data_IF_286458139357
#
_entry.id   IF_286458139357
#
_cell.length_a   1.000
_cell.length_b   1.000
_cell.length_c   1.000
_cell.angle_alpha   90.00
_cell.angle_beta   90.00
_cell.angle_gamma   90.00
#
_symmetry.space_group_name_H-M   'P 1'
#
loop_
_entity.id
_entity.type
_entity.pdbx_description
1 polymer ?
#
# COMPACT_ATOMS: atom_id res chain seq x y z
N UNK A 1 13.08 7.17 -10.55
CA UNK A 1 12.47 8.38 -11.23
C UNK A 1 11.13 8.39 -11.57
N UNK A 2 10.71 9.47 -11.04
CA UNK A 2 8.98 10.16 -11.01
C UNK A 2 9.49 10.80 -12.78
N UNK A 3 8.15 10.23 -13.74
CA UNK A 3 7.88 11.04 -14.88
C UNK A 3 6.50 11.22 -15.04
N UNK A 4 6.56 12.09 -16.32
CA UNK A 4 4.74 11.92 -16.38
C UNK A 4 4.53 11.68 -17.94
N UNK A 5 3.54 11.04 -18.11
CA UNK A 5 2.99 9.94 -19.70
C UNK A 5 3.58 10.92 -21.03
N UNK A 6 3.42 12.33 -20.89
CA UNK A 6 3.62 13.14 -22.17
C UNK A 6 4.67 14.49 -21.57
N UNK A 7 6.31 13.94 -21.71
CA UNK A 7 7.35 14.75 -21.77
C UNK A 7 8.15 15.02 -23.04
N UNK A 8 7.54 16.22 -23.33
CA UNK A 8 8.75 16.52 -25.13
C UNK A 8 8.27 15.14 -26.04
N UNK A 9 7.30 15.03 -26.58
CA UNK A 9 6.82 13.97 -27.50
C UNK A 9 8.05 12.62 -27.25
N UNK A 10 8.27 12.24 -26.39
CA UNK A 10 9.37 10.98 -25.55
C UNK A 10 8.01 10.03 -25.68
N UNK A 11 8.04 8.75 -25.81
CA UNK A 11 7.37 7.25 -25.36
C UNK A 11 7.81 7.21 -24.03
N UNK A 12 7.72 7.63 -22.65
CA UNK A 12 8.13 6.78 -21.72
C UNK A 12 7.87 5.38 -21.02
N UNK A 13 7.38 4.86 -21.83
CA UNK A 13 7.45 3.18 -21.98
C UNK A 13 8.09 2.97 -22.28
N UNK A 14 8.61 3.29 -24.00
CA UNK A 14 10.37 2.57 -24.05
C UNK A 14 11.18 3.42 -23.65
N UNK A 15 10.92 4.34 -22.90
CA UNK A 15 12.20 5.56 -22.35
C UNK A 15 12.60 4.64 -21.13
N UNK A 16 11.52 4.09 -20.40
CA UNK A 16 11.63 3.12 -19.14
C UNK A 16 12.28 1.56 -19.21
N UNK A 17 12.37 1.03 -20.74
CA UNK A 17 12.31 -0.01 -21.23
C UNK A 17 14.02 0.02 -21.22
N UNK A 18 14.02 0.67 -21.99
CA UNK A 18 15.91 1.15 -21.91
C UNK A 18 16.55 1.50 -20.85
N UNK A 19 15.94 2.32 -19.73
CA UNK A 19 16.84 2.63 -18.44
C UNK A 19 16.83 1.40 -17.89
N UNK A 20 15.57 0.43 -17.98
CA UNK A 20 15.89 -0.79 -17.14
C UNK A 20 16.67 -1.73 -17.65
N UNK A 21 16.93 -2.03 -18.89
CA UNK A 21 18.03 -2.76 -19.61
C UNK A 21 19.44 -2.13 -18.53
N UNK A 22 19.97 -0.91 -18.69
CA UNK A 22 21.17 -0.39 -17.80
C UNK A 22 20.92 -0.65 -16.41
N UNK A 23 19.74 0.02 -16.28
CA UNK A 23 19.87 0.00 -14.55
C UNK A 23 18.45 -0.51 -14.44
N UNK A 24 18.49 -2.07 -14.17
CA UNK A 24 17.57 -2.58 -13.61
C UNK A 24 17.04 -2.75 -12.23
N UNK A 25 17.74 -2.03 -11.24
CA UNK A 25 17.09 -1.85 -10.10
C UNK A 25 16.67 -0.44 -9.46
N UNK A 26 16.83 0.88 -10.94
CA UNK A 26 16.10 1.92 -10.37
C UNK A 26 14.33 2.23 -10.71
N UNK A 27 13.96 2.28 -9.56
CA UNK A 27 12.76 2.44 -9.35
C UNK A 27 12.10 3.80 -9.98
N UNK A 28 11.59 3.33 -10.79
CA UNK A 28 10.55 4.18 -12.30
C UNK A 28 8.97 4.00 -12.34
N UNK A 29 8.50 5.19 -11.50
CA UNK A 29 7.04 5.62 -11.31
C UNK A 29 6.67 6.38 -12.07
N UNK A 30 5.36 6.20 -12.89
CA UNK A 30 4.75 6.95 -13.53
C UNK A 30 3.66 8.07 -13.09
N UNK A 31 3.93 9.15 -12.97
CA UNK A 31 2.71 10.18 -12.85
C UNK A 31 2.25 10.74 -13.69
N UNK A 32 0.31 10.48 -13.35
CA UNK A 32 -0.30 10.62 -14.42
C UNK A 32 -1.61 11.90 -13.97
N UNK A 33 -2.24 13.00 -14.85
CA UNK A 33 -3.22 13.84 -14.11
C UNK A 33 -4.20 12.13 -14.62
N UNK A 34 -5.23 12.83 -13.40
CA UNK A 34 -6.40 11.72 -13.57
C UNK A 34 -7.54 11.59 -14.91
N UNK A 35 -7.18 11.30 -16.43
CA UNK A 35 -8.14 11.26 -17.21
C UNK A 35 -8.58 10.08 -17.61
N UNK A 36 -9.56 9.43 -18.28
CA UNK A 36 -10.36 8.75 -19.13
C UNK A 36 -9.23 7.99 -19.78
N UNK A 37 -8.95 8.84 -20.80
CA UNK A 37 -7.80 8.72 -21.87
C UNK A 37 -6.54 8.11 -21.29
N UNK A 38 -5.98 8.87 -20.37
CA UNK A 38 -4.33 8.53 -19.85
C UNK A 38 -4.99 6.82 -19.17
N UNK A 39 -5.81 6.81 -18.62
CA UNK A 39 -6.34 5.14 -18.23
C UNK A 39 -6.89 4.23 -19.04
N UNK A 40 -6.84 4.72 -19.93
CA UNK A 40 -7.01 4.00 -20.98
C UNK A 40 -5.44 3.47 -21.85
N UNK A 41 -4.81 4.08 -21.89
CA UNK A 41 -3.60 4.58 -22.55
C UNK A 41 -2.59 3.77 -21.62
N UNK A 42 -2.88 3.58 -20.32
CA UNK A 42 -1.91 2.93 -19.18
C UNK A 42 -2.59 1.88 -19.44
N UNK A 43 -3.77 1.04 -19.77
CA UNK A 43 -4.59 -0.10 -19.45
C UNK A 43 -4.17 -0.67 -20.71
N UNK A 44 -3.39 -0.23 -21.42
CA UNK A 44 -3.20 -1.21 -22.78
C UNK A 44 -1.36 -0.94 -23.42
N UNK A 45 -0.14 -0.33 -22.59
CA UNK A 45 0.71 -0.25 -22.45
C UNK A 45 1.54 -1.45 -21.25
N UNK A 46 2.83 -1.60 -22.05
CA UNK A 46 3.59 -2.55 -21.06
C UNK A 46 3.98 -1.86 -20.07
N UNK A 47 3.51 -2.61 -18.97
CA UNK A 47 4.42 -1.92 -17.74
C UNK A 47 5.05 -2.59 -17.05
N UNK A 48 6.15 -3.21 -17.78
CA UNK A 48 6.61 -4.49 -17.45
C UNK A 48 8.24 -3.42 -16.47
N UNK A 49 8.88 -2.16 -17.04
CA UNK A 49 9.40 -1.72 -16.72
C UNK A 49 9.17 -0.84 -15.58
N UNK A 50 7.75 -0.28 -15.54
CA UNK A 50 6.99 0.42 -14.68
C UNK A 50 6.72 -0.02 -13.30
N UNK A 51 7.68 0.76 -12.53
CA UNK A 51 7.09 0.00 -10.68
C UNK A 51 5.70 0.14 -10.33
N UNK A 52 5.71 1.92 -10.39
CA UNK A 52 4.31 1.99 -9.86
C UNK A 52 3.75 3.38 -10.93
N UNK A 53 2.26 3.52 -10.77
CA UNK A 53 1.60 4.34 -12.21
C UNK A 53 0.84 5.00 -10.30
N UNK A 54 0.80 6.52 -10.50
CA UNK A 54 0.25 7.08 -9.46
C UNK A 54 -0.67 8.10 -10.66
N UNK A 55 -1.84 8.63 -9.72
CA UNK A 55 -2.79 9.57 -10.69
C UNK A 55 -2.57 11.01 -9.45
N UNK A 56 -2.13 11.74 -10.29
CA UNK A 56 -2.32 13.30 -9.91
C UNK A 56 -3.19 13.65 -9.19
N UNK A 57 -3.82 14.04 -7.97
CA UNK A 57 -5.20 14.70 -7.43
C UNK A 57 -4.92 16.03 -7.15
N UNK A 58 -3.08 16.71 -6.84
CA UNK A 58 -3.42 18.04 -6.59
C UNK A 58 -2.74 18.01 -5.40
N UNK A 59 -2.10 17.15 -4.39
CA UNK A 59 -2.02 16.92 -3.35
C UNK A 59 -0.46 16.34 -3.14
N UNK A 60 0.18 17.05 -3.16
CA UNK A 60 2.22 16.92 -2.52
C UNK A 60 2.31 16.21 -1.75
N UNK A 61 1.48 15.89 -0.64
CA UNK A 61 1.87 14.50 0.07
C UNK A 61 1.98 12.98 -0.58
N UNK A 62 1.35 13.55 -1.92
CA UNK A 62 1.48 11.91 -3.00
C UNK A 62 2.86 11.86 -3.01
N UNK A 63 3.88 12.71 -3.05
CA UNK A 63 5.44 12.89 -3.41
C UNK A 63 6.00 11.91 -2.51
N UNK A 64 5.67 12.45 -1.31
CA UNK A 64 5.74 11.79 -0.14
C UNK A 64 5.80 10.34 0.15
N UNK A 65 4.26 10.02 -0.23
CA UNK A 65 4.30 8.72 -0.35
C UNK A 65 4.25 7.66 -1.19
N UNK A 66 4.98 8.36 -2.50
CA UNK A 66 5.52 7.57 -2.89
C UNK A 66 7.10 7.41 -2.98
N UNK A 67 7.92 8.06 -2.38
CA UNK A 67 9.30 8.15 -2.18
C UNK A 67 9.02 7.09 -0.69
N UNK A 68 8.53 7.07 0.13
CA UNK A 68 8.49 6.23 1.48
C UNK A 68 7.61 4.93 0.73
N UNK A 69 6.81 4.88 -0.21
CA UNK A 69 6.32 3.45 -0.71
C UNK A 69 7.85 2.75 -1.04
N UNK A 70 8.75 3.69 -2.03
CA UNK A 70 9.88 2.75 -2.32
C UNK A 70 10.61 2.47 -1.70
N UNK A 71 11.01 2.83 -0.60
CA UNK A 71 12.11 3.14 0.74
C UNK A 71 11.75 1.59 1.11
N UNK A 72 9.93 1.56 1.51
CA UNK A 72 9.59 0.48 1.79
C UNK A 72 10.01 -0.49 1.23
N UNK A 73 9.55 -0.46 0.01
CA UNK A 73 10.02 -1.75 -1.13
C UNK A 73 11.14 -2.46 -0.95
N UNK A 74 12.44 -1.28 -0.73
CA UNK A 74 13.85 -1.64 -0.51
C UNK A 74 14.10 -2.41 0.65
N UNK A 75 13.86 -1.83 1.80
CA UNK A 75 14.36 -1.62 3.14
C UNK A 75 13.53 -2.82 3.83
N UNK A 76 12.39 -3.08 3.43
CA UNK A 76 11.68 -4.01 4.30
C UNK A 76 12.38 -5.55 4.46
N UNK A 77 12.43 -5.98 3.63
CA UNK A 77 13.80 -7.44 3.68
C UNK A 77 14.54 -7.40 4.54
N UNK A 78 15.81 -6.11 4.52
CA UNK A 78 16.37 -5.96 5.70
C UNK A 78 16.20 -5.64 6.99
N UNK A 79 15.02 -4.44 6.94
CA UNK A 79 14.52 -4.08 8.26
C UNK A 79 13.28 -5.27 8.90
N UNK A 80 12.88 -6.37 8.62
CA UNK A 80 12.17 -7.20 8.93
C UNK A 80 13.14 -8.12 9.51
N UNK A 81 14.32 -8.62 8.82
CA UNK A 81 15.03 -9.47 9.04
C UNK A 81 15.46 -9.12 10.41
N UNK A 82 16.76 -7.98 10.30
CA UNK A 82 17.82 -7.45 11.37
C UNK A 82 17.08 -6.68 12.66
N UNK A 83 15.89 -6.23 12.27
CA UNK A 83 15.07 -5.38 13.60
C UNK A 83 13.73 -6.02 13.83
N UNK A 84 13.18 -6.89 12.94
CA UNK A 84 11.99 -7.14 13.31
C UNK A 84 10.29 -6.03 13.25
N UNK A 85 10.98 -5.50 11.90
CA UNK A 85 10.31 -4.01 11.48
C UNK A 85 8.88 -4.82 10.88
N UNK A 86 7.47 -3.94 11.60
CA UNK A 86 6.25 -4.69 10.88
C UNK A 86 5.80 -4.16 9.72
N UNK A 87 4.68 -4.63 9.29
CA UNK A 87 4.34 -4.55 7.61
C UNK A 87 2.86 -4.71 7.39
N UNK A 88 2.39 -3.40 6.64
CA UNK A 88 1.01 -2.97 6.49
C UNK A 88 1.21 -3.17 5.16
N UNK A 89 -0.26 -4.58 4.57
CA UNK A 89 -0.35 -5.12 3.80
C UNK A 89 -1.46 -4.18 3.23
N UNK A 90 -1.26 -2.84 2.38
CA UNK A 90 -2.23 -2.35 1.56
C UNK A 90 -2.84 -3.52 -0.04
N UNK A 91 -3.94 -3.72 -0.30
CA UNK A 91 -4.13 -4.70 -1.47
C UNK A 91 -5.19 -3.66 -2.22
N UNK A 92 -4.86 -2.86 -2.99
CA UNK A 92 -5.93 -2.36 -3.74
C UNK A 92 -5.16 -2.02 -5.19
N UNK A 93 -6.10 -2.27 -6.52
CA UNK A 93 -5.67 -2.52 -7.75
C UNK A 93 -5.78 -1.28 -8.66
N UNK A 94 -7.05 -0.14 -8.25
CA UNK A 94 -7.40 0.94 -8.22
C UNK A 94 -6.13 2.38 -8.27
N UNK A 95 -5.59 2.73 -9.35
CA UNK A 95 -4.54 3.73 -9.09
C UNK A 95 -5.51 5.20 -8.30
N UNK A 96 -6.43 5.27 -9.05
CA UNK A 96 -7.23 6.50 -8.03
C UNK A 96 -7.46 6.48 -6.86
N UNK A 97 -7.75 5.11 -5.79
CA UNK A 97 -7.61 4.64 -4.44
C UNK A 97 -6.24 4.99 -4.26
N UNK A 98 -5.13 3.87 -4.11
CA UNK A 98 -4.32 3.87 -3.52
C UNK A 98 -3.32 5.37 -3.90
N UNK A 99 -3.63 5.71 -4.73
CA UNK A 99 -2.97 7.14 -4.59
C UNK A 99 -3.58 8.37 -3.90
N UNK A 100 -4.94 7.93 -3.85
CA UNK A 100 -5.24 8.88 -2.47
C UNK A 100 -4.87 8.36 -0.88
N UNK A 101 -4.85 6.89 -0.86
CA UNK A 101 -5.16 6.31 0.74
C UNK A 101 -3.69 6.51 1.23
N UNK A 102 -3.02 5.83 0.13
CA UNK A 102 -1.65 6.01 0.92
C UNK A 102 -0.87 7.47 1.18
N UNK A 103 -1.25 8.78 0.65
CA UNK A 103 -0.69 9.77 1.72
C UNK A 103 -1.47 9.69 3.21
N UNK A 104 -2.32 9.31 3.10
CA UNK A 104 -3.35 9.22 4.52
C UNK A 104 -2.14 8.16 5.65
N UNK A 105 -1.91 6.73 4.74
CA UNK A 105 -1.44 6.08 5.55
C UNK A 105 -0.31 6.28 6.05
N UNK A 106 0.81 7.22 4.96
CA UNK A 106 2.13 7.15 5.62
C UNK A 106 2.17 8.69 6.34
N UNK A 107 1.46 9.24 6.24
CA UNK A 107 1.39 10.89 7.21
C UNK A 107 0.32 9.89 8.70
N UNK A 108 -0.13 9.40 8.53
CA UNK A 108 -0.95 8.77 10.01
C UNK A 108 0.52 7.92 10.60
N UNK A 109 1.51 6.49 9.66
CA UNK A 109 2.51 6.23 10.18
C UNK A 109 3.39 6.97 10.99
N UNK A 110 4.03 8.38 9.89
CA UNK A 110 5.05 8.88 10.12
C UNK A 110 4.81 9.85 11.73
N UNK A 111 3.17 10.52 12.03
CA UNK A 111 2.80 11.10 12.97
C UNK A 111 2.63 9.93 14.47
N UNK A 112 2.97 8.80 13.99
CA UNK A 112 2.73 8.01 15.27
C UNK A 112 4.22 7.62 15.61
N UNK A 113 5.33 7.10 14.77
CA UNK A 113 6.32 7.55 14.62
C UNK A 113 6.98 8.51 15.43
N UNK A 114 6.82 9.76 15.23
CA UNK A 114 7.54 10.82 15.77
C UNK A 114 6.97 11.15 17.00
N UNK A 115 5.60 10.29 17.32
CA UNK A 115 5.05 10.66 18.94
C UNK A 115 6.12 9.53 19.81
N UNK A 116 6.35 8.31 19.22
CA UNK A 116 6.91 7.49 20.17
C UNK A 116 8.78 7.71 19.98
N UNK A 117 9.04 8.26 19.17
CA UNK A 117 10.49 8.64 19.17
C UNK A 117 10.26 10.44 19.71
N UNK A 118 9.55 10.67 20.21
CA UNK A 118 9.82 11.99 21.79
C UNK A 118 9.91 11.39 23.12
N UNK A 119 8.89 10.52 23.06
CA UNK A 119 9.29 9.69 24.33
C UNK A 119 10.76 9.01 24.56
N UNK A 120 11.63 8.88 24.03
CA UNK A 120 12.82 8.19 24.02
C UNK A 120 13.93 8.85 24.91
N UNK A 121 14.43 8.45 25.64
CA UNK A 121 15.00 8.84 26.84
C UNK A 121 16.26 9.50 26.29
N UNK A 122 16.79 8.93 24.84
CA UNK A 122 18.13 9.58 24.17
C UNK A 122 18.01 9.49 22.88
N UNK A 123 18.66 10.45 22.28
CA UNK A 123 19.24 10.05 20.53
C UNK A 123 19.43 8.61 19.74
N UNK A 124 19.78 7.61 20.55
CA UNK A 124 19.92 6.34 20.30
C UNK A 124 18.74 5.57 20.15
N UNK A 125 17.99 5.93 21.62
CA UNK A 125 16.63 5.04 21.22
C UNK A 125 15.85 5.79 19.94
N UNK A 126 15.81 7.28 19.82
CA UNK A 126 15.00 8.10 19.49
C UNK A 126 15.27 7.37 17.62
N UNK A 127 16.55 7.24 17.61
CA UNK A 127 16.90 6.68 16.34
C UNK A 127 16.27 5.73 15.98
N UNK A 128 16.41 4.42 17.01
CA UNK A 128 15.44 3.18 16.81
C UNK A 128 14.09 2.77 16.58
N UNK A 129 13.55 3.99 17.22
CA UNK A 129 11.86 3.84 17.13
C UNK A 129 11.69 4.69 15.96
N UNK A 130 12.81 5.53 15.22
CA UNK A 130 11.93 5.80 13.99
C UNK A 130 12.12 5.07 12.72
N UNK A 131 13.76 4.13 12.97
CA UNK A 131 13.92 3.03 12.14
C UNK A 131 12.83 2.05 12.13
N UNK A 132 12.10 1.40 13.25
CA UNK A 132 11.39 0.54 14.08
C UNK A 132 9.67 0.70 13.31
N UNK A 133 9.57 2.37 12.26
CA UNK A 133 8.44 2.38 12.31
C UNK A 133 7.53 1.01 11.37
N UNK A 134 6.19 0.96 11.40
CA UNK A 134 5.70 0.34 10.42
C UNK A 134 6.03 0.53 8.68
N UNK A 135 6.10 -0.51 7.70
CA UNK A 135 6.53 -0.33 6.34
C UNK A 135 5.50 -0.68 5.77
N UNK A 136 4.80 -0.01 4.67
CA UNK A 136 3.76 -0.20 4.25
C UNK A 136 4.14 -1.04 2.49
N UNK A 137 3.46 -2.07 2.08
CA UNK A 137 3.08 -2.89 0.96
C UNK A 137 2.22 -2.19 0.44
N UNK A 138 2.14 -2.32 -0.58
CA UNK A 138 1.34 -1.95 -1.69
C UNK A 138 1.02 -3.23 -2.65
N UNK A 139 0.23 -4.19 -2.64
CA UNK A 139 -0.73 -5.41 -3.44
C UNK A 139 -1.40 -4.76 -4.60
N UNK A 140 -1.34 -5.03 -5.82
CA UNK A 140 -2.28 -4.80 -6.91
C UNK A 140 -3.24 -5.52 -7.53
N UNK A 141 -2.29 -6.76 -7.07
CA UNK A 141 -3.45 -8.10 -7.32
C UNK A 141 -3.64 -9.28 -6.31
N UNK A 142 -4.21 -10.68 -6.25
CA UNK A 142 -4.25 -11.55 -5.36
C UNK A 142 -3.13 -12.31 -4.94
N UNK A 143 -2.05 -12.43 -6.46
CA UNK A 143 -1.34 -13.72 -6.41
C UNK A 143 -0.11 -12.40 -5.27
N UNK A 144 -0.14 -11.05 -6.22
CA UNK A 144 1.10 -10.42 -5.49
C UNK A 144 0.86 -9.79 -3.86
N UNK A 145 -0.80 -10.13 -3.32
CA UNK A 145 -1.00 -9.95 -2.08
C UNK A 145 -0.48 -11.41 -1.48
N UNK A 146 -0.82 -12.40 -2.17
CA UNK A 146 -0.61 -13.68 -1.33
C UNK A 146 1.32 -13.49 -1.21
N UNK A 147 1.54 -13.19 -1.61
CA UNK A 147 2.90 -13.71 -2.24
C UNK A 147 3.65 -12.36 -0.98
N UNK A 148 3.28 -11.50 -1.00
CA UNK A 148 3.87 -10.15 0.29
C UNK A 148 3.24 -11.12 1.50
N UNK A 149 2.27 -11.43 1.99
CA UNK A 149 1.35 -12.20 3.05
C UNK A 149 2.38 -13.03 3.35
N UNK A 150 2.90 -14.63 2.47
CA UNK A 150 3.19 -15.49 2.74
C UNK A 150 4.90 -14.79 3.45
N UNK A 151 5.45 -14.14 2.57
CA UNK A 151 6.98 -13.48 2.78
C UNK A 151 6.99 -13.02 4.45
N UNK A 152 6.16 -11.99 4.84
CA UNK A 152 5.98 -10.96 5.90
C UNK A 152 5.23 -11.84 6.85
N UNK A 153 4.36 -12.97 6.52
CA UNK A 153 3.52 -13.32 8.00
C UNK A 153 3.62 -12.72 9.49
N UNK A 154 5.05 -13.26 9.54
CA UNK A 154 5.50 -13.47 11.04
C UNK A 154 6.19 -12.00 11.93
N UNK A 155 5.72 -10.92 10.36
CA UNK A 155 5.94 -9.47 10.94
C UNK A 155 4.91 -8.85 10.06
N UNK A 156 4.00 -9.11 10.57
CA UNK A 156 2.36 -8.88 9.73
C UNK A 156 1.71 -7.84 10.69
N UNK A 157 1.29 -6.93 10.63
CA UNK A 157 0.54 -5.35 11.79
C UNK A 157 -0.32 -5.89 11.49
N UNK A 158 -1.24 -5.75 10.18
CA UNK A 158 -2.42 -6.10 9.46
C UNK A 158 -2.71 -5.56 8.29
N UNK A 159 -3.69 -5.98 7.66
CA UNK A 159 -4.28 -5.99 6.09
C UNK A 159 -4.87 -4.78 6.07
N UNK A 160 -5.27 -4.07 5.09
CA UNK A 160 -6.45 -3.11 4.40
C UNK A 160 -6.39 -3.51 3.07
N UNK A 161 -7.68 -4.48 2.33
CA UNK A 161 -8.03 -5.41 1.32
C UNK A 161 -9.29 -4.41 0.46
N UNK A 162 -8.80 -3.91 -0.71
CA UNK A 162 -10.28 -3.63 -1.33
C UNK A 162 -10.87 -5.11 -1.60
N UNK A 163 -12.60 -4.88 -1.77
CA UNK A 163 -13.17 -6.25 -1.74
C UNK A 163 -12.81 -6.81 -3.24
N UNK A 164 -12.79 -5.82 -4.38
CA UNK A 164 -12.61 -6.25 -5.51
C UNK A 164 -11.17 -5.66 -6.35
N UNK A 165 -10.81 -6.64 -6.72
CA UNK A 165 -9.32 -6.12 -7.41
C UNK A 165 -9.11 -7.67 -8.20
N UNK A 166 -7.50 -7.59 -9.46
CA UNK A 166 -7.44 -8.52 -10.32
C UNK A 166 -7.26 -10.04 -9.52
N UNK A 167 -7.39 -11.29 -9.90
CA UNK A 167 -7.69 -12.64 -9.65
C UNK A 167 -7.13 -13.30 -10.75
N UNK A 168 -5.68 -14.09 -11.04
CA UNK A 168 -5.95 -14.68 -12.15
C UNK A 168 -5.71 -14.30 -13.51
N UNK A 169 -5.56 -12.56 -13.81
CA UNK A 169 -5.73 -12.19 -14.78
C UNK A 169 -6.98 -11.21 -14.90
N UNK A 170 -8.03 -11.37 -14.10
CA UNK A 170 -9.93 -11.32 -14.29
C UNK A 170 -10.15 -10.50 -12.98
N UNK A 171 -10.97 -9.05 -13.16
CA UNK A 171 -11.21 -8.78 -12.03
C UNK A 171 -12.44 -9.75 -11.50
N UNK A 172 -12.11 -9.72 -9.93
CA UNK A 172 -12.91 -10.49 -9.49
C UNK A 172 -13.43 -10.09 -7.97
N UNK A 173 -14.36 -9.83 -7.88
CA UNK A 173 -16.07 -8.69 -6.83
C UNK A 173 -15.54 -9.54 -5.62
N UNK A 174 -15.21 -10.40 -5.27
CA UNK A 174 -14.84 -11.75 -3.77
C UNK A 174 -13.27 -11.60 -3.78
N UNK A 175 -12.31 -10.61 -4.55
CA UNK A 175 -10.91 -11.10 -3.96
C UNK A 175 -10.53 -10.58 -3.08
N UNK A 176 -10.74 -9.97 -2.35
CA UNK A 176 -10.07 -9.40 -0.94
C UNK A 176 -11.35 -10.42 0.52
N UNK A 177 -12.41 -10.43 0.17
CA UNK A 177 -13.14 -11.96 0.40
C UNK A 177 -12.29 -13.00 0.67
N UNK A 178 -11.91 -13.55 -0.32
CA UNK A 178 -11.26 -14.67 -0.50
C UNK A 178 -9.84 -14.69 -0.18
N UNK A 179 -8.84 -13.34 -0.56
CA UNK A 179 -7.73 -13.22 0.78
C UNK A 179 -7.91 -13.43 2.27
N UNK A 180 -8.84 -12.92 2.48
CA UNK A 180 -9.33 -12.58 3.91
C UNK A 180 -9.09 -14.26 4.52
N UNK A 181 -9.80 -15.28 3.35
CA UNK A 181 -10.22 -16.85 4.05
C UNK A 181 -8.99 -17.41 3.88
N UNK A 182 -8.03 -16.79 2.89
CA UNK A 182 -6.60 -17.09 2.93
C UNK A 182 -5.96 -17.09 4.14
N UNK A 183 -6.16 -15.65 4.39
CA UNK A 183 -5.23 -15.28 5.62
C UNK A 183 -5.52 -15.77 6.85
N UNK A 184 -7.20 -16.22 7.09
CA UNK A 184 -7.80 -16.94 8.46
C UNK A 184 -7.41 -18.33 8.59
N UNK A 185 -6.94 -18.98 6.59
CA UNK A 185 -6.69 -20.36 7.27
C UNK A 185 -5.43 -20.57 7.87
N UNK A 186 -4.65 -19.50 7.25
CA UNK A 186 -3.22 -19.56 8.43
C UNK A 186 -3.33 -20.38 10.31
N UNK A 187 -4.22 -19.84 10.90
CA UNK A 187 -4.17 -19.37 12.41
C UNK A 187 -3.88 -18.46 12.87
N UNK A 188 -2.96 -17.58 12.00
CA UNK A 188 -3.00 -16.44 12.56
C UNK A 188 -4.15 -15.29 12.55
N UNK A 189 -3.95 -14.68 13.84
CA UNK A 189 -5.08 -13.85 14.34
C UNK A 189 -4.48 -12.22 13.89
N UNK A 190 -4.40 -11.92 12.37
CA UNK A 190 -4.12 -10.32 12.02
C UNK A 190 -4.94 -9.63 12.14
N UNK A 191 -5.10 -8.41 12.06
CA UNK A 191 -6.08 -7.39 12.25
C UNK A 191 -6.09 -7.26 10.13
N UNK A 192 -7.89 -7.19 9.92
CA UNK A 192 -7.98 -7.22 8.77
C UNK A 192 -9.00 -6.06 8.76
N UNK A 193 -8.96 -5.08 7.50
CA UNK A 193 -9.74 -4.31 7.16
C UNK A 193 -10.35 -4.20 5.94
N UNK A 194 -11.30 -4.55 5.59
CA UNK A 194 -12.38 -5.24 4.55
C UNK A 194 -12.73 -3.57 3.83
N UNK A 195 -12.78 -3.17 2.36
CA UNK A 195 -13.09 -2.13 2.29
C UNK A 195 -13.87 -1.99 0.80
N UNK A 196 -14.93 -1.47 0.86
CA UNK A 196 -15.41 -1.62 -0.76
C UNK A 196 -16.09 0.04 -0.70
N UNK A 197 -17.06 0.22 -1.83
CA UNK A 197 -17.92 0.80 -2.71
C UNK A 197 -19.58 0.64 -1.96
N UNK A 198 -19.32 -0.79 -2.29
CA UNK A 198 -20.96 -1.28 -1.72
C UNK A 198 -21.16 -1.81 0.04
N UNK A 199 -21.74 -0.90 0.51
CA UNK A 199 -21.98 -0.96 1.74
C UNK A 199 -22.42 -2.86 2.12
N UNK A 200 -22.86 -3.25 1.01
CA UNK A 200 -23.75 -4.96 1.67
C UNK A 200 -23.05 -5.52 1.89
N UNK A 201 -21.38 -5.27 1.45
CA UNK A 201 -19.85 -6.16 1.62
C UNK A 201 -19.62 -6.70 3.05
N UNK A 202 -20.26 -5.34 3.70
CA UNK A 202 -19.87 -5.91 5.58
C UNK A 202 -20.17 -6.74 5.91
N UNK A 203 -20.95 -7.94 5.34
CA UNK A 203 -21.82 -9.01 5.45
C UNK A 203 -20.15 -9.76 5.80
N UNK A 204 -19.19 -10.21 4.42
CA UNK A 204 -18.13 -10.61 4.39
C UNK A 204 -17.33 -10.07 5.38
N UNK A 205 -17.12 -8.81 5.68
CA UNK A 205 -16.13 -8.62 6.94
C UNK A 205 -16.58 -9.29 7.94
N UNK A 206 -17.69 -9.09 9.09
CA UNK A 206 -18.56 -9.71 9.87
C UNK A 206 -17.78 -11.56 9.82
N UNK A 207 -18.21 -12.44 8.58
CA UNK A 207 -17.40 -13.54 8.31
C UNK A 207 -16.03 -13.64 8.85
N UNK A 208 -15.49 -12.75 7.95
CA UNK A 208 -13.85 -12.76 8.38
C UNK A 208 -13.09 -12.33 10.13
N UNK A 209 -14.55 -12.03 10.55
CA UNK A 209 -13.82 -11.04 11.86
C UNK A 209 -12.99 -9.52 11.46
N UNK A 210 -13.39 -9.33 10.17
CA UNK A 210 -12.48 -7.86 10.25
C UNK A 210 -13.54 -6.88 10.35
N UNK A 211 -12.43 -5.71 10.38
CA UNK A 211 -13.24 -4.25 10.39
C UNK A 211 -13.84 -3.74 8.50
N UNK A 212 -14.84 -3.27 8.71
CA UNK A 212 -15.41 -2.36 7.21
C UNK A 212 -15.28 -1.56 7.40
N UNK A 213 -14.95 -0.69 5.91
CA UNK A 213 -15.12 1.10 5.60
C UNK A 213 -15.74 0.89 4.06
N UNK A 214 -16.56 1.83 4.23
CA UNK A 214 -17.06 2.16 2.85
C UNK A 214 -16.26 3.41 2.28
N UNK A 215 -15.95 2.90 1.30
CA UNK A 215 -14.91 3.81 0.10
C UNK A 215 -15.94 5.14 0.09
N UNK A 216 -16.98 5.29 0.03
CA UNK A 216 -17.70 6.57 -0.29
C UNK A 216 -18.18 7.07 0.60
N UNK A 217 -17.74 6.89 2.21
CA UNK A 217 -18.22 7.80 3.26
C UNK A 217 -16.87 8.96 2.86
N UNK A 218 -17.80 10.28 3.70
CA UNK A 218 -17.46 11.39 3.46
C UNK A 218 -15.97 11.26 4.23
N UNK A 219 -15.83 10.49 5.37
CA UNK A 219 -15.17 10.57 6.57
C UNK A 219 -14.17 9.68 6.32
N UNK A 220 -13.79 8.59 5.27
CA UNK A 220 -13.14 7.61 4.52
C UNK A 220 -11.69 7.64 5.27
N UNK A 221 -10.75 8.83 5.06
CA UNK A 221 -9.74 8.50 6.11
C UNK A 221 -9.29 9.06 7.36
N UNK A 222 -10.56 9.46 8.15
CA UNK A 222 -10.90 9.55 9.59
C UNK A 222 -11.36 8.36 9.78
N UNK A 223 -11.99 7.34 9.56
CA UNK A 223 -12.28 6.31 9.37
C UNK A 223 -11.45 4.93 9.32
N UNK A 224 -10.41 5.22 8.21
CA UNK A 224 -9.21 4.11 8.35
C UNK A 224 -8.57 4.73 9.58
N UNK A 225 -7.97 5.87 9.61
CA UNK A 225 -6.83 6.01 10.86
C UNK A 225 -7.85 5.44 11.76
N UNK A 226 -8.78 5.93 12.21
CA UNK A 226 -9.73 4.99 13.51
C UNK A 226 -9.77 3.86 13.76
N UNK A 227 -9.85 2.84 12.46
CA UNK A 227 -9.30 1.68 12.27
C UNK A 227 -8.04 0.77 12.88
N UNK A 228 -7.37 1.62 11.59
CA UNK A 228 -5.98 1.31 11.93
C UNK A 228 -5.55 1.20 13.07
N UNK A 229 -6.16 2.71 14.17
CA UNK A 229 -5.61 2.53 15.61
C UNK A 229 -6.30 1.58 16.63
N UNK A 230 -7.18 0.94 16.32
CA UNK A 230 -7.98 0.43 17.29
C UNK A 230 -7.76 -1.18 17.30
N UNK A 231 -7.34 -1.56 15.94
CA UNK A 231 -7.36 -2.72 15.47
C UNK A 231 -5.41 -3.11 15.41
N UNK A 232 -4.86 -1.96 14.72
CA UNK A 232 -3.39 -2.84 14.74
C UNK A 232 -2.11 -2.67 15.87
N UNK A 233 -2.78 -2.08 16.79
CA UNK A 233 -1.91 -2.06 18.30
C UNK A 233 -0.52 -0.95 17.96
N UNK A 234 -0.86 -0.33 17.55
CA UNK A 234 0.06 1.00 17.22
C UNK A 234 0.51 1.47 18.75
N UNK A 235 1.57 1.33 19.17
CA UNK A 235 2.16 1.36 20.00
C UNK A 235 3.41 0.74 20.86
N UNK A 236 2.73 -0.69 20.73
CA UNK A 236 3.24 -2.38 21.55
C UNK A 236 4.28 -2.66 20.77
N UNK A 237 4.94 -1.91 20.12
CA UNK A 237 6.53 -2.09 19.40
C UNK A 237 7.76 -1.90 20.01
N UNK A 238 7.80 -2.06 21.12
CA UNK A 238 9.08 -1.79 22.07
C UNK A 238 9.65 -2.80 22.89
#
# INVERSE_FOLDING_TARGET
IICMPNMDNRDIFAAASEIKVHYPNIPIVVLTPFSKEVSKRIANEDLSAIDYVFSWLGNSELLLAIIKLIEDKMNAPDDTASVGVQIILLVEDSIRFYSSALPHLYKFVLEQSQMFAKEALNDHQRTLRMRGRPKIKLARNYEEAVRIFDQYRDNMLGIISDMSFMHNGVKDPYAGYKFGQYVRKTGLIIPFVLESSEASNHIYAKELNASFIDKNSKSYPQDLKKKIMQRFGFGDFV
#
